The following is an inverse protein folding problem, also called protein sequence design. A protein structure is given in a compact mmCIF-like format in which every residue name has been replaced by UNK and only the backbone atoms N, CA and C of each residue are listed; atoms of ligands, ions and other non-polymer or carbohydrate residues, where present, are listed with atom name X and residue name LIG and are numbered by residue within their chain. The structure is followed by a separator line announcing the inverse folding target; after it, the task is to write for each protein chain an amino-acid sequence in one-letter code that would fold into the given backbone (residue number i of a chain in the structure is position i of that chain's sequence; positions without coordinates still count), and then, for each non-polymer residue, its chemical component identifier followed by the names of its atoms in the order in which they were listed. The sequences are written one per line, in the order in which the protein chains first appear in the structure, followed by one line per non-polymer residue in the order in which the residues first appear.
data_IF_565776283048
#
_entry.id   IF_565776283048
#
_cell.length_a   1.000
_cell.length_b   1.000
_cell.length_c   1.000
_cell.angle_alpha   90.00
_cell.angle_beta   90.00
_cell.angle_gamma   90.00
#
_symmetry.space_group_name_H-M   'P 1'
#
loop_
_entity.id
_entity.type
_entity.pdbx_description
1 polymer ?
#
# COMPACT_ATOMS: atom_id res chain seq x y z
N UNK A 1 11.02 -7.39 -19.20
CA UNK A 1 12.45 -6.28 -18.38
C UNK A 1 12.09 -6.66 -16.73
N UNK A 2 13.01 -7.42 -16.24
CA UNK A 2 13.26 -6.94 -14.86
C UNK A 2 13.50 -5.30 -14.52
N UNK A 3 12.76 -5.09 -13.56
CA UNK A 3 13.23 -3.65 -12.81
C UNK A 3 14.41 -4.23 -12.73
N UNK A 4 15.13 -2.89 -12.96
CA UNK A 4 17.00 -2.92 -13.02
C UNK A 4 16.37 -2.96 -10.97
N UNK A 5 17.82 -3.20 -10.80
CA UNK A 5 17.90 -3.19 -8.81
C UNK A 5 18.38 -1.67 -8.69
N UNK A 6 18.61 -0.76 -9.68
CA UNK A 6 18.72 0.73 -8.99
C UNK A 6 17.14 1.16 -8.56
N UNK A 7 16.22 0.49 -9.08
CA UNK A 7 14.57 0.88 -8.66
C UNK A 7 14.23 0.66 -6.99
N UNK A 8 15.08 -0.11 -6.60
CA UNK A 8 15.11 -0.90 -4.92
C UNK A 8 15.16 0.26 -3.99
N UNK A 9 14.82 0.07 -2.93
CA UNK A 9 14.64 1.07 -1.81
C UNK A 9 15.06 0.45 -0.03
N UNK A 10 15.83 0.44 0.29
CA UNK A 10 15.86 -0.58 1.53
C UNK A 10 14.71 0.64 2.75
N UNK A 11 14.39 -0.41 3.59
CA UNK A 11 13.50 0.02 4.79
C UNK A 11 14.34 1.04 5.46
N UNK A 12 15.84 0.83 5.46
CA UNK A 12 16.93 1.21 6.36
C UNK A 12 16.99 2.89 5.58
N UNK A 13 16.96 2.74 4.58
CA UNK A 13 16.93 4.46 3.47
C UNK A 13 15.57 5.17 3.69
N UNK A 14 14.65 4.58 4.39
CA UNK A 14 12.87 5.74 4.14
C UNK A 14 13.02 6.39 5.33
N UNK A 15 12.65 7.67 5.02
CA UNK A 15 12.78 9.05 6.41
C UNK A 15 12.44 8.41 7.29
N UNK A 16 13.34 8.95 8.71
CA UNK A 16 12.71 8.59 9.59
C UNK A 16 13.25 6.89 10.08
N UNK A 17 13.74 6.25 9.38
CA UNK A 17 13.90 4.58 9.52
C UNK A 17 15.54 4.28 10.74
N UNK A 18 16.33 5.74 10.81
CA UNK A 18 17.30 5.39 11.39
C UNK A 18 17.41 6.09 12.95
N UNK A 19 16.03 6.77 13.72
CA UNK A 19 15.57 7.19 14.28
C UNK A 19 14.48 6.41 14.69
N UNK A 20 13.41 5.86 14.20
CA UNK A 20 12.33 5.03 15.19
C UNK A 20 11.88 4.06 14.70
N UNK A 21 11.32 2.66 15.03
CA UNK A 21 11.17 2.02 14.64
C UNK A 21 10.09 1.59 13.50
N UNK A 22 9.60 1.40 12.67
CA UNK A 22 8.61 1.42 11.85
C UNK A 22 7.32 0.54 12.29
N UNK A 23 6.29 0.92 12.18
CA UNK A 23 5.04 0.55 12.96
C UNK A 23 4.01 -0.05 11.45
N UNK A 24 3.31 -0.79 11.66
CA UNK A 24 2.74 -1.44 10.48
C UNK A 24 1.24 -0.64 10.67
N UNK A 25 0.59 0.64 10.46
CA UNK A 25 -0.87 0.83 10.44
C UNK A 25 -1.70 0.83 9.13
N UNK A 26 -2.91 0.60 9.49
CA UNK A 26 -3.95 0.16 8.22
C UNK A 26 -5.16 1.36 8.32
N UNK A 27 -5.64 1.92 7.57
CA UNK A 27 -7.01 2.44 7.10
C UNK A 27 -8.05 2.02 6.08
N UNK A 28 -9.24 2.12 6.34
CA UNK A 28 -10.42 1.05 5.76
C UNK A 28 -11.81 1.21 6.22
N UNK A 29 -12.87 1.00 5.04
CA UNK A 29 -13.91 1.37 5.52
C UNK A 29 -14.91 -0.26 5.26
N UNK A 30 -15.67 -0.46 5.94
CA UNK A 30 -17.22 -1.17 5.41
C UNK A 30 -18.39 -0.79 5.55
N UNK A 31 -18.86 -0.39 4.27
CA UNK A 31 -20.10 0.46 4.43
C UNK A 31 -19.90 1.74 4.72
N UNK A 32 -20.96 2.46 5.75
CA UNK A 32 -20.43 3.33 6.78
C UNK A 32 -19.87 3.93 7.55
N UNK A 33 -18.44 2.82 7.97
CA UNK A 33 -17.98 2.53 8.91
C UNK A 33 -16.35 2.58 9.03
N UNK A 34 -15.32 3.67 9.21
CA UNK A 34 -14.37 3.41 8.72
C UNK A 34 -13.23 2.74 10.28
N UNK A 35 -12.22 2.42 9.67
CA UNK A 35 -11.52 1.10 10.96
C UNK A 35 -9.90 2.05 10.51
N UNK A 36 -9.39 1.97 11.75
CA UNK A 36 -8.16 1.79 11.92
C UNK A 36 -7.25 0.90 12.44
N UNK A 37 -6.63 -0.19 11.80
CA UNK A 37 -5.73 -1.12 12.29
C UNK A 37 -4.84 -0.65 13.02
N UNK A 38 -3.76 -1.50 13.94
CA UNK A 38 -2.93 -1.50 14.41
C UNK A 38 -1.85 -2.69 14.43
N UNK A 39 -1.23 -3.16 13.47
CA UNK A 39 -1.10 -4.34 13.14
C UNK A 39 0.64 -4.12 13.86
N UNK A 40 0.63 -5.40 14.70
CA UNK A 40 1.37 -5.14 16.13
C UNK A 40 2.81 -6.88 15.68
N UNK A 41 2.51 -7.49 14.56
CA UNK A 41 3.10 -8.72 14.36
C UNK A 41 2.44 -9.40 12.72
N UNK A 42 3.36 -10.41 12.74
CA UNK A 42 3.29 -10.94 11.17
C UNK A 42 1.26 -12.00 11.07
N UNK A 43 1.30 -12.36 12.60
CA UNK A 43 -0.02 -13.14 12.73
C UNK A 43 -1.22 -12.28 12.74
N UNK A 44 -0.89 -11.12 13.21
CA UNK A 44 -2.21 -9.87 13.22
C UNK A 44 -1.75 -9.49 11.43
N UNK A 45 -0.99 -8.97 10.85
CA UNK A 45 -1.25 -8.80 9.49
C UNK A 45 -1.95 -10.18 9.13
N UNK A 46 -1.36 -11.31 9.04
CA UNK A 46 -2.59 -12.65 8.60
C UNK A 46 -3.77 -12.31 8.89
N UNK A 47 -4.30 -12.38 10.11
CA UNK A 47 -5.26 -12.13 10.52
C UNK A 47 -6.63 -10.89 9.64
N UNK A 48 -5.73 -9.66 9.66
CA UNK A 48 -6.19 -8.15 9.34
C UNK A 48 -6.56 -9.05 7.51
N UNK A 49 -5.50 -9.25 6.77
CA UNK A 49 -5.69 -9.61 5.60
C UNK A 49 -6.53 -10.98 5.45
N UNK A 50 -6.37 -11.77 5.75
CA UNK A 50 -8.02 -12.52 6.15
C UNK A 50 -9.37 -12.15 6.18
N UNK A 51 -9.35 -11.19 7.28
CA UNK A 51 -10.84 -10.59 7.49
C UNK A 51 -11.17 -9.61 6.23
N UNK A 52 -10.10 -8.97 5.82
CA UNK A 52 -10.04 -8.13 4.61
C UNK A 52 -10.27 -9.36 3.10
N UNK A 53 -9.75 -9.89 2.80
CA UNK A 53 -9.79 -10.74 1.73
C UNK A 53 -10.87 -11.97 1.92
N UNK A 54 -12.08 -11.82 3.32
CA UNK A 54 -13.24 -13.19 3.05
C UNK A 54 -14.27 -12.54 3.74
N UNK A 55 -14.11 -10.96 3.72
CA UNK A 55 -15.21 -10.42 4.27
C UNK A 55 -16.61 -10.58 3.44
N UNK A 56 -17.45 -10.97 4.36
CA UNK A 56 -18.94 -11.41 2.90
C UNK A 56 -19.08 -9.78 2.37
N UNK A 57 -19.02 -8.62 3.19
CA UNK A 57 -19.34 -7.15 2.53
C UNK A 57 -17.46 -6.80 1.58
N UNK A 58 -18.14 -5.88 0.43
CA UNK A 58 -17.22 -5.18 0.25
C UNK A 58 -16.30 -4.28 1.27
N UNK A 59 -15.31 -4.21 1.12
CA UNK A 59 -14.11 -3.95 1.47
C UNK A 59 -14.04 -1.93 0.93
N UNK A 60 -13.84 -1.15 1.39
CA UNK A 60 -13.29 0.07 0.56
C UNK A 60 -12.10 -0.29 0.24
N UNK A 61 -11.03 0.13 -0.77
CA UNK A 61 -9.49 -0.20 -0.90
C UNK A 61 -9.08 0.37 0.14
N UNK A 62 -8.16 -0.41 0.71
CA UNK A 62 -7.16 -0.55 1.93
C UNK A 62 -5.81 0.09 1.80
N UNK A 63 -5.64 1.15 2.90
CA UNK A 63 -4.74 1.84 2.90
C UNK A 63 -3.42 1.53 3.88
N UNK A 64 -2.32 1.47 3.96
CA UNK A 64 -1.58 0.61 5.12
C UNK A 64 -0.19 1.64 5.08
N UNK A 65 0.66 2.35 6.42
CA UNK A 65 1.49 2.55 6.40
C UNK A 65 2.68 2.27 7.32
N UNK A 66 3.92 2.66 6.92
CA UNK A 66 4.56 2.45 7.91
C UNK A 66 4.77 3.70 7.93
N UNK A 67 4.80 3.70 9.55
CA UNK A 67 4.72 4.99 10.76
C UNK A 67 5.78 4.59 11.75
N UNK A 68 6.76 5.65 11.43
CA UNK A 68 7.56 5.69 12.83
C UNK A 68 6.85 5.86 14.28
N UNK A 69 7.19 4.82 15.23
CA UNK A 69 6.82 4.78 16.50
C UNK A 69 7.55 5.81 17.34
N UNK A 70 6.51 6.15 17.87
CA UNK A 70 6.53 7.30 18.99
C UNK A 70 6.97 9.10 17.96
N UNK A 71 7.50 9.07 17.33
CA UNK A 71 7.77 9.99 16.49
C UNK A 71 6.55 11.13 16.19
N UNK A 72 6.51 12.27 16.66
CA UNK A 72 5.67 13.81 16.51
C UNK A 72 6.24 14.79 15.69
N UNK A 73 5.19 15.01 14.71
CA UNK A 73 5.93 16.00 13.59
C UNK A 73 5.84 17.53 14.76
N UNK A 74 7.05 17.88 14.45
CA UNK A 74 8.11 19.22 14.97
C UNK A 74 6.60 20.47 13.95
N UNK A 75 5.77 20.76 14.52
CA UNK A 75 4.70 21.84 13.85
C UNK A 75 5.79 22.66 12.88
N UNK A 76 5.54 23.66 12.04
CA UNK A 76 4.07 22.60 11.23
C UNK A 76 4.86 22.91 9.52
N UNK A 77 5.33 21.71 9.18
CA UNK A 77 5.63 21.52 8.02
C UNK A 77 3.76 20.96 7.18
N UNK A 78 3.74 21.42 6.08
CA UNK A 78 2.42 21.33 5.46
C UNK A 78 2.49 20.06 5.22
N UNK A 79 2.11 19.04 5.97
CA UNK A 79 1.74 17.35 5.63
C UNK A 79 2.85 16.39 5.78
N UNK A 80 3.24 16.37 6.85
CA UNK A 80 4.04 14.84 7.27
C UNK A 80 3.95 13.79 6.04
N UNK A 81 3.95 13.18 5.67
CA UNK A 81 3.86 12.27 4.57
C UNK A 81 4.33 10.98 5.36
N UNK A 82 3.75 9.70 5.42
CA UNK A 82 4.37 8.39 6.15
C UNK A 82 5.53 7.88 5.51
N UNK A 83 6.46 7.20 5.83
CA UNK A 83 7.67 7.06 5.25
C UNK A 83 7.35 6.05 4.22
N UNK A 84 5.79 5.46 4.27
CA UNK A 84 5.64 4.36 2.94
C UNK A 84 4.34 4.29 3.65
N UNK A 85 3.45 4.49 2.02
CA UNK A 85 2.22 4.07 2.13
C UNK A 85 1.67 2.90 1.08
N UNK A 86 1.51 2.05 1.79
CA UNK A 86 0.65 1.05 0.82
C UNK A 86 -0.68 0.95 0.28
N UNK A 87 -1.33 1.12 -0.92
CA UNK A 87 -2.85 1.24 -1.39
C UNK A 87 -2.77 -0.09 -2.03
N UNK A 88 -4.42 -1.43 -1.41
CA UNK A 88 -4.83 -2.09 -2.06
C UNK A 88 -6.08 -1.92 -2.45
N UNK A 89 -6.71 -3.11 -3.73
CA UNK A 89 -8.14 -3.23 -3.54
C UNK A 89 -7.96 -4.35 -4.17
N UNK A 90 -9.23 -4.92 -3.88
CA UNK A 90 -9.65 -6.88 -3.83
C UNK A 90 -11.09 -6.31 -4.46
N UNK A 91 -11.24 -7.76 -5.43
CA UNK A 91 -12.33 -8.17 -5.68
C UNK A 91 -12.68 -9.29 -4.98
N UNK A 92 -12.92 -9.60 -4.28
CA UNK A 92 -12.83 -10.99 -3.56
C UNK A 92 -13.48 -12.28 -4.46
N UNK A 93 -14.91 -11.38 -5.39
CA UNK A 93 -15.75 -12.45 -6.00
C UNK A 93 -15.00 -13.27 -7.21
N UNK A 94 -13.67 -12.60 -7.96
CA UNK A 94 -13.16 -12.85 -9.03
C UNK A 94 -11.70 -13.33 -8.42
N UNK A 95 -11.58 -13.27 -6.81
CA UNK A 95 -9.97 -13.37 -6.50
C UNK A 95 -8.74 -12.62 -7.11
N UNK A 96 -9.35 -11.12 -7.34
CA UNK A 96 -8.15 -10.38 -8.21
C UNK A 96 -8.07 -9.47 -6.81
N UNK A 97 -7.10 -8.76 -7.63
CA UNK A 97 -6.07 -7.11 -6.74
C UNK A 97 -5.34 -6.49 -7.55
N UNK A 98 -5.64 -5.30 -6.42
CA UNK A 98 -3.86 -4.38 -7.28
C UNK A 98 -3.68 -3.93 -6.20
N UNK A 99 -2.17 -2.97 -6.88
CA UNK A 99 -1.14 -2.18 -5.04
C UNK A 99 -0.67 -1.27 -5.64
N UNK A 100 -1.11 -0.20 -5.24
CA UNK A 100 0.28 0.80 -5.49
C UNK A 100 0.98 0.69 -4.27
N UNK A 101 2.32 1.07 -4.55
CA UNK A 101 2.75 1.59 -3.16
C UNK A 101 4.26 3.44 -3.13
N UNK A 102 3.88 4.14 -2.35
CA UNK A 102 4.89 4.85 -2.34
C UNK A 102 5.76 5.05 -0.80
N UNK A 103 7.21 5.40 -1.29
CA UNK A 103 8.28 5.47 -0.53
C UNK A 103 8.77 7.04 -0.39
N UNK A 104 8.84 7.62 0.75
CA UNK A 104 9.66 8.84 1.00
C UNK A 104 11.38 8.39 1.85
N UNK A 105 12.22 8.44 0.90
CA UNK A 105 13.86 8.21 1.25
C UNK A 105 14.02 9.44 1.51
N UNK A 106 15.32 9.01 2.66
CA UNK A 106 16.13 9.98 3.30
C UNK A 106 16.97 11.26 2.30
N UNK A 107 17.21 11.04 1.46
CA UNK A 107 17.86 11.72 0.55
C UNK A 107 16.25 13.04 -0.05
N UNK A 108 15.42 12.52 0.45
CA UNK A 108 14.04 14.01 0.26
C UNK A 108 13.61 13.17 -1.07
N UNK A 109 13.66 12.09 -1.62
CA UNK A 109 13.64 11.48 -3.06
C UNK A 109 11.68 10.86 -2.58
N UNK A 110 10.54 10.89 -3.32
CA UNK A 110 10.14 10.27 -3.65
C UNK A 110 10.11 9.20 -4.84
N UNK A 111 9.54 7.74 -4.12
CA UNK A 111 9.38 6.72 -5.11
C UNK A 111 8.20 5.96 -4.99
N UNK A 112 7.69 5.92 -6.67
CA UNK A 112 6.39 4.94 -6.79
C UNK A 112 5.95 3.98 -7.46
N UNK A 113 5.57 3.30 -7.18
CA UNK A 113 5.32 1.51 -8.12
C UNK A 113 3.58 1.01 -7.98
N UNK A 114 3.47 0.26 -8.75
CA UNK A 114 2.24 -0.31 -9.32
C UNK A 114 2.35 -2.10 -9.38
N UNK A 115 1.69 -2.69 -9.09
CA UNK A 115 1.46 -4.26 -9.42
C UNK A 115 1.48 -4.74 -10.28
N UNK A 116 2.29 -5.55 -11.17
CA UNK A 116 1.74 -5.57 -12.55
C UNK A 116 1.98 -7.18 -12.47
N UNK A 117 0.53 -7.90 -13.51
CA UNK A 117 0.11 -8.92 -13.97
C UNK A 117 -1.01 -8.68 -14.72
N UNK A 118 -0.78 -10.61 -14.95
CA UNK A 118 -2.23 -10.67 -16.08
C UNK A 118 -3.37 -11.05 -15.14
N UNK A 119 -3.41 -11.02 -14.21
CA UNK A 119 -5.06 -11.68 -13.44
C UNK A 119 -6.26 -10.36 -13.34
N UNK A 120 -6.27 -9.69 -14.80
CA UNK A 120 -7.70 -9.12 -14.80
C UNK A 120 -8.64 -9.99 -15.84
N UNK A 121 -9.97 -9.41 -15.31
CA UNK A 121 -11.30 -10.04 -15.39
C UNK A 121 -12.29 -8.83 -16.03
N UNK A 122 -12.48 -9.04 -17.36
CA UNK A 122 -14.01 -8.16 -17.76
C UNK A 122 -14.52 -7.71 -16.95
N UNK A 123 -14.82 -6.60 -16.73
CA UNK A 123 -15.65 -5.06 -15.95
C UNK A 123 -15.91 -5.59 -14.52
N UNK A 124 -14.53 -6.16 -13.97
CA UNK A 124 -14.13 -5.50 -12.83
C UNK A 124 -13.16 -4.32 -12.63
N UNK A 125 -13.55 -3.64 -11.50
CA UNK A 125 -12.46 -2.46 -11.53
C UNK A 125 -12.11 -2.25 -9.69
N UNK A 126 -10.87 -1.74 -10.08
CA UNK A 126 -10.24 -1.65 -8.30
C UNK A 126 -9.11 -0.24 -8.60
N UNK A 127 -9.78 0.03 -7.42
CA UNK A 127 -9.37 1.60 -7.31
C UNK A 127 -8.35 1.90 -5.78
N UNK A 128 -7.32 3.26 -6.02
CA UNK A 128 -6.47 3.75 -4.84
C UNK A 128 -7.53 4.21 -3.90
N UNK A 129 -8.47 4.82 -4.41
CA UNK A 129 -9.71 5.56 -3.38
C UNK A 129 -11.11 5.72 -4.02
N UNK A 130 -11.77 4.62 -3.31
CA UNK A 130 -13.05 4.46 -3.70
C UNK A 130 -13.94 5.61 -3.97
N UNK A 131 -13.60 6.82 -2.76
CA UNK A 131 -14.19 8.00 -3.57
C UNK A 131 -13.71 9.13 -4.41
N UNK A 132 -12.73 8.37 -4.83
CA UNK A 132 -12.54 8.83 -5.95
C UNK A 132 -12.32 8.28 -7.73
N UNK A 133 -12.72 7.11 -8.08
CA UNK A 133 -12.61 5.53 -8.79
C UNK A 133 -11.80 6.09 -10.01
N UNK A 134 -12.88 7.11 -10.66
CA UNK A 134 -11.82 7.72 -12.20
C UNK A 134 -11.06 8.16 -12.18
N UNK A 135 -10.55 9.09 -11.23
CA UNK A 135 -9.15 9.24 -11.47
C UNK A 135 -7.82 8.24 -10.11
N UNK A 136 -8.54 7.18 -9.76
CA UNK A 136 -7.50 6.31 -9.11
C UNK A 136 -7.70 4.99 -9.44
N UNK A 137 -8.75 4.66 -10.38
CA UNK A 137 -8.49 3.17 -11.18
C UNK A 137 -7.26 2.58 -11.47
N UNK A 138 -6.84 1.83 -10.64
CA UNK A 138 -5.66 0.98 -11.17
C UNK A 138 -6.20 0.07 -13.00
N UNK A 139 -4.88 0.27 -13.66
CA UNK A 139 -5.76 -0.28 -15.04
C UNK A 139 -5.13 -2.03 -15.00
N UNK A 140 -5.89 -2.49 -15.80
CA UNK A 140 -5.71 -3.76 -15.89
C UNK A 140 -4.43 -4.55 -15.54
N UNK A 141 -3.07 -4.09 -16.75
CA UNK A 141 -2.20 -4.99 -16.36
C UNK A 141 -1.78 -4.60 -14.88
N UNK A 142 -2.18 -4.22 -13.88
CA UNK A 142 -2.12 -4.01 -12.51
C UNK A 142 -2.33 -5.38 -11.73
N UNK A 143 -3.13 -6.14 -12.41
CA UNK A 143 -4.12 -6.53 -11.20
C UNK A 143 -3.55 -7.91 -11.54
N UNK A 144 -2.71 -8.66 -10.31
CA UNK A 144 -2.59 -9.66 -9.26
C UNK A 144 -3.29 -10.46 -8.98
N UNK A 145 -3.31 -11.97 -8.55
CA UNK A 145 -3.91 -12.66 -7.96
C UNK A 145 -4.21 -12.25 -6.06
N UNK A 146 -4.98 -12.67 -5.06
CA UNK A 146 -5.05 -12.32 -4.06
C UNK A 146 -3.78 -12.52 -3.00
N UNK A 147 -3.48 -14.05 -3.09
CA UNK A 147 -2.22 -14.59 -2.87
C UNK A 147 -1.15 -13.85 -3.43
N UNK A 148 -0.58 -13.24 -4.04
CA UNK A 148 0.51 -12.43 -4.89
C UNK A 148 0.33 -11.49 -4.11
N UNK A 149 -0.84 -10.77 -3.50
CA UNK A 149 -1.14 -9.31 -3.07
C UNK A 149 -0.63 -9.64 -1.36
N UNK A 150 -1.10 -10.81 -0.78
CA UNK A 150 -0.77 -11.15 0.56
C UNK A 150 0.53 -11.40 1.03
N UNK A 151 0.62 -12.03 -0.32
CA UNK A 151 2.96 -12.51 -0.31
C UNK A 151 3.43 -10.31 -0.32
N UNK A 152 2.62 -10.10 -1.55
CA UNK A 152 3.59 -8.38 -1.46
C UNK A 152 3.51 -7.48 -0.05
N UNK A 153 1.88 -7.49 0.58
CA UNK A 153 1.70 -7.17 1.46
C UNK A 153 2.86 -7.33 2.64
N UNK A 154 3.02 -8.81 3.29
CA UNK A 154 2.85 -9.30 4.05
C UNK A 154 5.24 -8.88 3.90
N UNK A 155 6.14 -9.51 2.41
CA UNK A 155 7.27 -9.11 2.73
C UNK A 155 7.07 -6.94 2.73
N UNK A 156 6.15 -6.20 2.19
CA UNK A 156 6.27 -4.86 2.20
C UNK A 156 6.60 -4.94 3.85
N UNK A 157 5.40 -5.75 4.51
CA UNK A 157 5.53 -5.50 6.21
C UNK A 157 6.71 -5.43 7.23
N UNK A 158 7.04 -6.62 6.39
CA UNK A 158 8.13 -6.66 7.62
C UNK A 158 9.61 -6.96 6.56
N UNK A 159 10.00 -7.06 5.15
CA UNK A 159 10.84 -7.20 4.74
C UNK A 159 11.42 -5.94 4.58
N UNK A 160 13.20 -5.85 3.94
CA UNK A 160 14.39 -5.01 4.20
C UNK A 160 13.97 -4.38 2.57
N UNK A 161 13.15 -4.85 1.60
CA UNK A 161 13.34 -3.74 -0.11
C UNK A 161 12.19 -4.10 -0.13
N UNK A 162 11.45 -2.58 -0.78
CA UNK A 162 10.80 -2.27 -1.39
C UNK A 162 11.22 -2.02 -2.67
N UNK A 163 9.95 -1.66 -3.67
CA UNK A 163 8.76 -2.82 -4.23
C UNK A 163 9.44 -4.15 -3.60
N UNK A 164 8.08 -5.44 -2.71
CA UNK A 164 8.13 -6.24 -2.07
C UNK A 164 8.65 -7.43 -3.44
N UNK A 165 9.59 -7.87 -3.50
CA UNK A 165 10.03 -8.94 -4.85
C UNK A 165 8.88 -10.19 -4.48
N UNK A 166 7.73 -10.29 -3.67
CA UNK A 166 6.80 -10.87 -3.89
C UNK A 166 5.87 -10.55 -4.67
N UNK A 167 5.94 -9.83 -5.38
CA UNK A 167 4.99 -9.11 -6.53
C UNK A 167 5.54 -8.76 -7.88
N UNK A 168 5.29 -8.84 -8.89
CA UNK A 168 5.89 -7.58 -10.04
C UNK A 168 5.85 -6.34 -9.73
N UNK A 169 6.56 -5.57 -9.58
CA UNK A 169 6.25 -3.95 -9.30
C UNK A 169 6.57 -3.48 -10.80
N UNK A 170 5.89 -2.05 -11.04
CA UNK A 170 6.64 -1.59 -12.11
C UNK A 170 6.22 -0.41 -11.74
N UNK A 171 7.90 0.71 -12.11
CA UNK A 171 7.49 2.19 -11.91
C UNK A 171 6.55 2.69 -12.01
N UNK A 172 5.74 4.03 -10.97
CA UNK A 172 4.26 4.31 -11.55
C UNK A 172 4.62 6.22 -11.55
N UNK A 173 4.18 6.65 -12.36
CA UNK A 173 4.33 8.41 -12.10
C UNK A 173 3.07 8.54 -11.03
N UNK A 174 3.54 9.84 -10.36
CA UNK A 174 2.67 10.78 -9.55
C UNK A 174 1.14 10.64 -10.01
N UNK A 175 0.90 10.49 -11.03
CA UNK A 175 -0.39 10.39 -11.96
C UNK A 175 -1.00 9.11 -11.46
N UNK A 176 -0.37 8.03 -11.40
CA UNK A 176 -0.46 7.04 -11.22
C UNK A 176 -0.70 6.58 -9.61
N UNK A 177 -0.17 6.69 -8.94
CA UNK A 177 -0.35 6.51 -7.36
C UNK A 177 0.52 7.50 -6.26
N UNK A 178 -0.40 7.83 -5.38
CA UNK A 178 -0.02 9.64 -5.17
C UNK A 178 -0.15 8.87 -3.34
N UNK A 179 0.50 9.93 -3.05
CA UNK A 179 0.33 10.74 -1.70
C UNK A 179 -1.50 10.95 -0.85
N UNK A 180 -1.67 10.22 -0.17
CA UNK A 180 -3.32 10.65 0.62
C UNK A 180 -3.01 12.01 1.08
N UNK A 181 -3.60 13.17 0.14
CA UNK A 181 -3.85 14.36 0.28
C UNK A 181 -4.83 14.99 0.94
N UNK A 182 -5.22 15.30 2.59
CA UNK A 182 -6.18 15.61 2.90
C UNK A 182 -7.24 14.55 3.31
N UNK A 183 -7.14 13.62 4.48
CA UNK A 183 -8.55 13.10 5.32
C UNK A 183 -8.19 12.73 6.56
N UNK A 184 -7.35 13.89 7.75
CA UNK A 184 -7.47 13.22 9.09
C UNK A 184 -6.42 12.47 9.13
N UNK A 185 -5.07 12.72 9.21
CA UNK A 185 -3.85 12.18 10.80
C UNK A 185 -5.22 12.30 11.80
#
# INVERSE_FOLDING_TARGET
MTAGTDDQVRRSDLVHSADYPMVVTGKYAVGDSAFTAHIADEDGLAAFLTGITRSPVATSAVRMFLTPQGYRPVKPLPIELPPSALYFDVDQGHQVAAAGLLVATVDGKSRQWRTSGDAWIDGVALAQDPHNPDFTSFPPESFITVDQLRDAVFAWAFGDVMPAPAAIWRPASAWDVRWPVGSGL
#
